data_IF_145840705011
#
_entry.id   IF_145840705011
#
_cell.length_a   1.000
_cell.length_b   1.000
_cell.length_c   1.000
_cell.angle_alpha   90.00
_cell.angle_beta   90.00
_cell.angle_gamma   90.00
#
_symmetry.space_group_name_H-M   'P 1'
#
loop_
_entity.id
_entity.type
_entity.pdbx_description
1 polymer ?
#
# COMPACT_ATOMS: atom_id res chain seq x y z
N UNK A 1 22.32 23.38 -31.83
CA UNK A 1 21.37 23.99 -30.69
C UNK A 1 20.25 24.34 -31.14
N UNK A 2 19.34 23.88 -30.55
CA UNK A 2 17.98 23.48 -29.92
C UNK A 2 17.65 22.96 -28.58
N UNK A 3 17.86 22.99 -27.58
CA UNK A 3 17.86 22.15 -26.77
C UNK A 3 16.46 22.33 -26.37
N UNK A 4 15.75 21.25 -26.59
CA UNK A 4 14.10 21.53 -26.07
C UNK A 4 14.71 21.13 -25.03
N UNK A 5 14.74 21.47 -23.39
CA UNK A 5 14.31 21.49 -22.04
C UNK A 5 13.25 20.71 -22.29
N UNK A 6 14.06 19.08 -21.86
CA UNK A 6 13.00 18.29 -21.07
C UNK A 6 12.53 18.88 -19.10
N UNK A 7 11.69 20.05 -19.03
CA UNK A 7 11.31 20.21 -17.64
C UNK A 7 9.90 19.74 -18.25
N UNK A 8 9.78 18.22 -18.09
CA UNK A 8 8.49 17.82 -18.36
C UNK A 8 8.02 17.51 -16.94
N UNK A 9 7.09 18.08 -16.00
CA UNK A 9 6.54 18.17 -14.72
C UNK A 9 7.37 17.24 -13.98
N UNK A 10 7.66 18.03 -13.12
CA UNK A 10 8.33 17.05 -11.79
C UNK A 10 6.87 16.75 -11.52
N UNK A 11 5.91 16.14 -11.67
CA UNK A 11 4.36 16.61 -10.74
C UNK A 11 4.33 14.89 -10.42
N UNK A 12 4.05 14.57 -8.97
CA UNK A 12 3.94 13.36 -8.11
C UNK A 12 2.77 12.72 -9.06
N UNK A 13 3.01 11.50 -9.30
CA UNK A 13 2.51 10.51 -10.33
C UNK A 13 2.78 9.13 -9.78
N UNK A 14 1.57 9.09 -8.78
CA UNK A 14 1.46 7.95 -7.67
C UNK A 14 1.05 6.42 -8.61
N UNK A 15 1.79 5.70 -9.43
CA UNK A 15 1.20 4.90 -10.35
C UNK A 15 0.89 3.37 -9.07
N UNK A 16 -0.39 3.17 -9.48
CA UNK A 16 -0.97 1.98 -8.68
C UNK A 16 -0.86 0.70 -9.67
N UNK A 17 0.43 -0.62 -9.38
CA UNK A 17 -0.17 -1.38 -9.59
C UNK A 17 0.23 -2.97 -9.13
N UNK A 18 -0.80 -3.55 -9.64
CA UNK A 18 -0.83 -4.94 -9.08
C UNK A 18 -0.62 -6.19 -9.84
N UNK A 19 0.58 -5.59 -11.00
CA UNK A 19 1.65 -6.46 -11.48
C UNK A 19 3.20 -6.17 -11.70
N UNK A 20 3.55 -7.01 -10.45
CA UNK A 20 4.74 -6.65 -10.21
C UNK A 20 6.18 -7.47 -10.64
N UNK A 21 5.05 -8.71 -12.02
CA UNK A 21 5.67 -9.11 -12.28
C UNK A 21 6.56 -8.39 -13.53
N UNK A 22 5.75 -7.24 -13.79
CA UNK A 22 5.63 -6.48 -15.24
C UNK A 22 6.78 -5.29 -14.94
N UNK A 23 7.37 -5.34 -13.42
CA UNK A 23 8.44 -4.38 -12.92
C UNK A 23 9.90 -4.96 -13.72
N UNK A 24 10.92 -3.96 -14.55
CA UNK A 24 11.75 -4.42 -14.92
C UNK A 24 11.82 -5.18 -16.68
N UNK A 25 9.86 -5.01 -17.00
CA UNK A 25 10.00 -5.22 -18.84
C UNK A 25 10.31 -3.78 -19.32
N UNK A 26 10.42 -4.40 -20.59
CA UNK A 26 9.93 -2.99 -21.45
C UNK A 26 8.49 -3.06 -21.83
N UNK A 27 7.99 -1.93 -21.65
CA UNK A 27 8.70 -0.65 -21.45
C UNK A 27 8.61 -0.85 -20.01
N UNK A 28 9.48 0.22 -19.36
CA UNK A 28 10.04 0.41 -18.33
C UNK A 28 9.22 1.36 -17.64
N UNK A 29 8.15 1.50 -17.68
CA UNK A 29 6.73 2.19 -17.01
C UNK A 29 7.36 2.70 -15.25
N UNK A 30 8.33 2.34 -14.61
CA UNK A 30 8.47 2.58 -13.50
C UNK A 30 9.36 3.90 -13.40
N UNK A 31 10.54 3.67 -14.67
CA UNK A 31 11.76 5.23 -14.49
C UNK A 31 10.85 6.37 -15.24
N UNK A 32 9.57 6.25 -14.96
CA UNK A 32 8.71 7.71 -15.76
C UNK A 32 8.35 8.13 -14.50
N UNK A 33 8.57 7.75 -13.27
CA UNK A 33 7.98 8.28 -12.04
C UNK A 33 9.03 7.96 -10.77
N UNK A 34 8.93 8.92 -10.31
CA UNK A 34 9.77 9.15 -8.83
C UNK A 34 9.18 8.02 -7.72
N UNK A 35 7.77 8.50 -7.67
CA UNK A 35 7.62 7.64 -6.36
C UNK A 35 6.09 6.83 -7.14
N UNK A 36 6.47 4.90 -6.75
CA UNK A 36 5.73 4.21 -7.39
C UNK A 36 4.73 3.61 -5.98
N UNK A 37 3.59 3.50 -6.24
CA UNK A 37 2.68 2.61 -5.33
C UNK A 37 2.35 1.24 -5.66
N UNK A 38 2.88 0.49 -5.11
CA UNK A 38 2.42 -1.24 -4.96
C UNK A 38 1.26 -1.81 -4.11
N UNK A 39 0.88 -2.44 -4.61
CA UNK A 39 -0.61 -3.17 -3.68
C UNK A 39 0.40 -4.81 -2.94
N UNK A 40 0.92 -4.72 -2.17
CA UNK A 40 1.27 -6.30 -1.65
C UNK A 40 0.34 -7.42 -1.55
N UNK A 41 -0.72 -7.59 -2.54
CA UNK A 41 -1.55 -8.32 -2.20
C UNK A 41 -1.08 -9.49 -2.74
N UNK A 42 -0.32 -9.40 -3.93
CA UNK A 42 0.48 -10.63 -4.29
C UNK A 42 1.41 -11.59 -3.87
N UNK A 43 1.97 -10.98 -2.99
CA UNK A 43 3.14 -11.21 -1.14
C UNK A 43 2.04 -11.76 -0.31
N UNK A 44 0.78 -12.18 -0.32
CA UNK A 44 0.01 -13.11 0.38
C UNK A 44 -0.23 -14.24 0.42
N UNK A 45 0.30 -14.47 -1.10
CA UNK A 45 -0.38 -15.80 -1.34
C UNK A 45 1.44 -16.66 -1.50
N UNK A 46 2.48 -15.66 -2.39
CA UNK A 46 3.76 -15.97 -3.03
C UNK A 46 4.47 -15.79 -1.98
N UNK A 47 5.61 -16.27 -1.76
CA UNK A 47 7.04 -16.30 -0.91
C UNK A 47 8.06 -15.49 -1.41
N UNK A 48 7.91 -15.49 -2.27
CA UNK A 48 9.20 -14.59 -3.53
C UNK A 48 8.97 -13.30 -3.26
N UNK A 49 8.52 -12.35 -1.98
CA UNK A 49 8.86 -11.27 -1.42
C UNK A 49 9.84 -10.39 -2.08
N UNK A 50 10.80 -11.20 -1.45
CA UNK A 50 12.88 -11.31 -1.17
C UNK A 50 13.23 -10.40 -2.11
N UNK A 51 13.32 -8.87 -1.21
CA UNK A 51 14.30 -8.06 -2.07
C UNK A 51 13.63 -7.23 -2.75
N UNK A 52 12.58 -7.48 -2.83
CA UNK A 52 11.62 -6.50 -4.06
C UNK A 52 12.25 -5.22 -4.46
N UNK A 53 12.77 -4.52 -3.14
CA UNK A 53 12.71 -3.45 -3.18
C UNK A 53 13.99 -2.93 -4.21
N UNK A 54 15.02 -3.90 -4.18
CA UNK A 54 16.35 -4.01 -4.78
C UNK A 54 16.14 -3.64 -6.54
N UNK A 55 14.84 -4.06 -7.05
CA UNK A 55 14.42 -3.58 -8.34
C UNK A 55 14.10 -1.94 -8.91
N UNK A 56 14.48 -1.44 -7.82
CA UNK A 56 14.32 0.14 -7.79
C UNK A 56 15.20 1.11 -7.75
N UNK A 57 16.42 0.51 -6.89
CA UNK A 57 17.49 1.43 -6.92
C UNK A 57 17.20 2.62 -5.81
N UNK A 58 17.96 3.77 -5.77
CA UNK A 58 18.21 4.59 -4.47
C UNK A 58 17.34 6.08 -5.18
N UNK A 59 16.51 5.63 -6.13
CA UNK A 59 16.36 6.98 -6.72
C UNK A 59 15.17 7.00 -6.55
N UNK A 60 14.09 5.71 -6.42
CA UNK A 60 12.53 5.65 -6.28
C UNK A 60 12.27 5.82 -4.71
N UNK A 61 11.33 6.71 -4.49
CA UNK A 61 10.50 5.97 -3.11
C UNK A 61 9.24 5.23 -3.59
N UNK A 62 8.87 4.13 -3.16
CA UNK A 62 8.15 3.14 -3.02
C UNK A 62 6.93 3.37 -1.96
N UNK A 63 5.33 3.43 -2.55
CA UNK A 63 4.59 3.38 -1.27
C UNK A 63 4.12 1.83 -1.33
N UNK A 64 3.62 1.79 -0.38
CA UNK A 64 3.31 -0.11 -0.38
C UNK A 64 1.36 0.23 0.13
N UNK A 65 0.89 0.29 -0.57
CA UNK A 65 -0.93 -1.08 0.01
C UNK A 65 -0.78 -1.70 0.20
N UNK A 66 -1.54 -2.04 1.87
CA UNK A 66 -1.66 -3.09 2.14
C UNK A 66 -2.12 -4.47 1.79
N UNK A 67 -3.13 -3.82 0.76
CA UNK A 67 -4.66 -4.73 -0.29
C UNK A 67 -5.47 -4.96 0.71
N UNK A 68 -5.91 -4.18 1.73
CA UNK A 68 -7.11 -4.29 2.92
C UNK A 68 -8.23 -4.68 1.74
N UNK A 69 -8.72 -3.73 1.14
CA UNK A 69 -9.64 -4.24 0.26
C UNK A 69 -10.10 -5.18 -0.36
N UNK A 70 -8.85 -6.05 -0.60
CA UNK A 70 -9.05 -7.74 -1.25
C UNK A 70 -9.20 -8.78 -0.23
N UNK A 71 -9.84 -8.36 1.31
CA UNK A 71 -10.25 -9.23 2.05
C UNK A 71 -11.94 -8.58 2.19
N UNK A 72 -12.28 -7.49 1.91
CA UNK A 72 -13.50 -7.12 1.81
C UNK A 72 -14.28 -8.37 0.58
N UNK A 73 -13.68 -8.25 -0.69
CA UNK A 73 -13.94 -8.75 -1.97
C UNK A 73 -13.64 -10.29 -1.78
N UNK A 74 -13.41 -10.78 -0.82
CA UNK A 74 -13.35 -12.09 -0.44
C UNK A 74 -12.34 -12.74 -0.95
N UNK A 75 -11.16 -12.45 -2.07
CA UNK A 75 -9.70 -13.00 -2.47
C UNK A 75 -8.96 -12.85 -1.71
N UNK A 76 -9.05 -12.35 -0.60
CA UNK A 76 -8.43 -12.77 0.38
C UNK A 76 -8.99 -13.15 1.84
N UNK A 77 -8.05 -13.95 2.64
CA UNK A 77 -9.34 -14.36 3.90
C UNK A 77 -8.33 -14.19 5.08
N UNK A 78 -9.10 -13.89 6.37
CA UNK A 78 -8.91 -13.88 7.98
C UNK A 78 -7.45 -12.56 7.82
N UNK A 79 -7.68 -11.37 7.73
CA UNK A 79 -6.81 -10.52 7.62
C UNK A 79 -6.08 -10.26 9.00
N UNK A 80 -4.66 -10.32 8.38
CA UNK A 80 -3.67 -10.38 9.51
C UNK A 80 -2.42 -8.83 9.67
N UNK A 81 -2.40 -8.29 10.25
CA UNK A 81 -1.75 -7.55 10.60
C UNK A 81 -0.06 -7.51 10.63
N UNK A 82 0.12 -8.54 11.44
CA UNK A 82 1.51 -9.36 11.45
C UNK A 82 2.07 -10.08 10.27
N UNK A 83 0.85 -10.54 9.45
CA UNK A 83 1.41 -11.08 8.36
C UNK A 83 1.93 -9.98 7.18
N UNK A 84 0.77 -9.04 7.21
CA UNK A 84 1.43 -7.92 6.60
C UNK A 84 2.72 -6.51 6.53
N UNK A 85 3.03 -6.89 8.07
CA UNK A 85 4.44 -6.40 8.73
C UNK A 85 5.66 -7.59 8.27
N UNK A 86 5.23 -8.87 8.41
CA UNK A 86 6.14 -9.68 7.79
C UNK A 86 6.51 -9.91 6.04
N UNK A 87 5.38 -9.30 5.41
CA UNK A 87 5.54 -8.96 3.86
C UNK A 87 6.53 -7.82 3.83
N UNK A 88 5.96 -6.56 4.44
CA UNK A 88 7.00 -5.38 4.31
C UNK A 88 8.43 -5.74 4.50
N UNK A 89 8.61 -6.32 6.51
CA UNK A 89 9.85 -6.95 6.34
C UNK A 89 10.80 -7.55 4.99
N UNK A 90 9.71 -8.50 4.61
CA UNK A 90 10.98 -9.24 3.42
C UNK A 90 11.15 -9.03 2.09
N UNK A 91 10.23 -7.62 1.91
CA UNK A 91 10.06 -6.53 0.48
C UNK A 91 11.26 -5.55 0.68
N UNK A 92 11.91 -5.41 1.73
CA UNK A 92 12.98 -4.76 2.09
C UNK A 92 12.99 -3.46 2.13
N UNK A 93 11.68 -2.80 2.30
CA UNK A 93 11.63 -1.21 2.44
C UNK A 93 13.06 -0.12 3.07
N UNK A 94 12.75 0.25 3.19
CA UNK A 94 13.99 1.50 3.27
C UNK A 94 12.99 3.27 3.88
N UNK A 95 13.79 3.49 4.93
CA UNK A 95 13.44 4.57 5.56
C UNK A 95 12.60 5.80 4.71
N UNK A 96 12.95 6.07 3.06
CA UNK A 96 12.22 7.03 2.54
C UNK A 96 10.87 6.41 1.74
N UNK A 97 10.76 4.95 2.16
CA UNK A 97 9.30 4.56 1.11
C UNK A 97 8.13 4.25 2.68
N UNK A 98 7.25 4.57 2.18
CA UNK A 98 5.58 4.82 2.96
C UNK A 98 5.24 3.33 2.95
N UNK A 99 5.13 3.07 3.89
CA UNK A 99 4.12 1.79 4.46
C UNK A 99 2.64 2.26 4.56
N UNK A 100 1.76 1.55 3.96
CA UNK A 100 -0.09 2.13 4.36
C UNK A 100 -0.27 1.10 5.70
N UNK A 101 -1.03 1.30 6.66
CA UNK A 101 -1.46 0.24 7.32
C UNK A 101 -2.64 -0.78 6.70
N UNK A 102 -2.61 -1.86 7.09
CA UNK A 102 -3.80 -2.94 6.77
C UNK A 102 -4.65 -2.45 7.38
N UNK A 103 -5.54 -1.94 6.11
CA UNK A 103 -6.80 -1.59 6.83
C UNK A 103 -8.54 -2.28 5.82
N UNK A 104 -9.39 -2.23 6.50
CA UNK A 104 -10.51 -2.77 6.29
C UNK A 104 -11.60 -1.73 6.23
N UNK A 105 -11.72 -1.14 4.74
CA UNK A 105 -12.73 -0.26 4.23
C UNK A 105 -13.70 -0.45 4.26
N UNK A 106 -14.86 0.16 5.13
CA UNK A 106 -16.23 0.14 5.24
C UNK A 106 -17.15 0.34 3.90
N UNK A 107 -18.12 -0.29 3.51
CA UNK A 107 -18.93 -0.15 2.03
C UNK A 107 -19.92 0.54 2.95
N UNK A 108 -20.43 1.56 1.91
CA UNK A 108 -21.78 2.23 1.96
C UNK A 108 -22.74 1.39 2.68
N UNK A 109 -23.06 0.09 1.75
CA UNK A 109 -24.36 -0.36 2.16
C UNK A 109 -23.98 -1.12 3.24
N UNK A 110 -23.39 -1.61 3.85
CA UNK A 110 -22.97 -2.21 5.54
C UNK A 110 -24.17 -1.05 6.19
N UNK A 111 -24.35 -2.11 7.71
CA UNK A 111 -25.34 -1.22 8.42
C UNK A 111 -23.95 -0.28 9.18
N UNK A 112 -24.57 0.50 9.83
CA UNK A 112 -23.64 1.37 10.43
C UNK A 112 -23.11 1.08 11.57
N UNK A 113 -23.36 -0.14 12.55
CA UNK A 113 -22.55 -0.83 13.84
C UNK A 113 -21.65 -1.76 12.47
N UNK A 114 -21.52 -2.60 11.80
CA UNK A 114 -20.97 -3.41 10.84
C UNK A 114 -19.38 -2.31 10.31
N UNK A 115 -19.56 -1.04 9.89
CA UNK A 115 -19.08 -0.12 9.52
C UNK A 115 -18.17 0.48 10.79
N UNK A 116 -18.98 1.32 12.22
CA UNK A 116 -17.55 0.93 13.18
C UNK A 116 -17.40 0.02 13.33
N UNK A 117 -17.50 -1.31 13.61
CA UNK A 117 -16.64 -2.08 13.75
C UNK A 117 -15.30 -2.28 12.89
N UNK A 118 -15.54 -2.23 11.34
CA UNK A 118 -14.37 -2.62 10.50
C UNK A 118 -13.93 -1.29 11.04
N UNK A 119 -14.18 -0.10 11.38
CA UNK A 119 -12.92 1.25 11.48
C UNK A 119 -12.28 1.16 12.36
N UNK A 120 -12.96 0.83 13.64
CA UNK A 120 -12.29 0.38 15.23
C UNK A 120 -11.01 -1.01 14.72
N UNK A 121 -11.68 -1.59 14.05
CA UNK A 121 -10.88 -3.01 13.70
C UNK A 121 -9.65 -2.67 12.98
N UNK A 122 -9.91 -1.33 12.06
CA UNK A 122 -8.55 -0.77 11.45
C UNK A 122 -8.04 0.01 12.02
N UNK A 123 -7.98 0.47 13.00
CA UNK A 123 -7.47 1.18 14.11
C UNK A 123 -7.08 0.15 15.27
N UNK A 124 -7.34 -0.90 15.36
CA UNK A 124 -6.38 -1.70 16.06
C UNK A 124 -5.11 -2.28 15.02
N UNK A 125 -5.78 -2.79 14.20
CA UNK A 125 -4.54 -3.21 13.16
C UNK A 125 -3.52 -1.98 13.16
N UNK A 126 -3.61 -0.70 13.14
CA UNK A 126 -2.63 0.29 12.88
C UNK A 126 -1.73 0.33 14.50
N UNK A 127 -2.30 0.18 15.20
CA UNK A 127 -1.72 -0.19 16.76
C UNK A 127 -0.59 -1.30 16.64
N UNK A 128 -1.17 -2.13 16.13
CA UNK A 128 -0.37 -3.74 16.27
C UNK A 128 1.20 -3.46 15.19
N UNK A 129 0.65 -2.76 14.10
CA UNK A 129 1.48 -2.59 12.60
C UNK A 129 2.67 -1.42 13.51
N UNK A 130 2.03 -0.51 13.62
CA UNK A 130 3.08 0.78 14.20
C UNK A 130 4.20 0.17 15.13
N UNK A 131 3.75 -0.78 16.15
CA UNK A 131 5.02 -1.48 17.03
C UNK A 131 6.03 -2.32 16.21
N UNK A 132 6.30 -2.41 14.59
CA UNK A 132 7.24 -3.55 14.37
C UNK A 132 7.57 -2.95 12.97
N UNK A 133 7.04 -1.71 12.18
CA UNK A 133 6.73 -1.24 10.80
C UNK A 133 6.76 0.06 11.21
N UNK A 134 7.43 1.71 10.31
CA UNK A 134 6.28 3.14 10.48
C UNK A 134 5.15 2.78 9.10
N UNK A 135 4.12 2.38 9.33
CA UNK A 135 3.23 2.37 8.92
C UNK A 135 2.24 4.06 9.19
N UNK A 136 1.58 4.63 7.80
CA UNK A 136 1.00 5.57 7.82
C UNK A 136 -0.31 5.07 8.37
N UNK A 137 -1.51 5.67 8.94
CA UNK A 137 -3.08 5.34 9.89
C UNK A 137 -3.46 5.80 8.17
N UNK A 138 -4.68 4.65 8.39
CA UNK A 138 -5.71 4.88 7.03
C UNK A 138 -7.15 5.52 8.22
N UNK A 139 -7.44 6.56 7.71
CA UNK A 139 -8.72 6.89 8.39
C UNK A 139 -9.85 6.54 7.32
N UNK A 140 -11.16 5.84 7.95
CA UNK A 140 -12.20 5.73 7.59
C UNK A 140 -13.41 6.37 8.12
N UNK A 141 -14.38 6.89 7.57
CA UNK A 141 -15.59 7.11 8.10
C UNK A 141 -16.40 7.91 6.55
N UNK A 142 -17.67 7.08 6.48
CA UNK A 142 -18.97 8.25 5.94
C UNK A 142 -19.54 8.83 6.06
N UNK A 143 -19.83 9.04 7.64
CA UNK A 143 -20.32 10.39 8.62
C UNK A 143 -19.54 11.02 9.30
N UNK A 144 -19.90 12.08 9.97
CA UNK A 144 -19.25 12.69 11.00
C UNK A 144 -19.12 12.15 12.20
N UNK A 145 -20.26 11.36 12.63
CA UNK A 145 -20.77 10.17 13.08
C UNK A 145 -19.49 9.32 13.90
N UNK A 146 -19.12 8.45 12.36
CA UNK A 146 -18.39 7.62 11.99
C UNK A 146 -17.57 8.02 12.45
N UNK A 147 -16.90 9.22 12.12
CA UNK A 147 -15.39 9.69 12.75
C UNK A 147 -14.98 10.00 14.12
N UNK A 148 -16.08 10.38 14.62
CA UNK A 148 -15.99 10.94 16.45
C UNK A 148 -16.09 9.96 17.11
N UNK A 149 -16.71 8.56 16.71
CA UNK A 149 -16.43 7.22 17.90
C UNK A 149 -15.28 6.94 18.05
#
# INVERSE_FOLDING_TARGET
MSGLSQEAAKECIVFLSHQVECVGKRPYIEDYFNELLFSVVPFYRYTNGEGFRNKFGSNHRLVYDSGGFQFLVGKLKNPDPLKTVAIYKKMGYTDKDILIQLDLPPVYHQSHEERCRLIRKSAKFYHIMSKHVPVIPVIHGWTLEELLE
#
